data_IF_330319440885
#
_entry.id   IF_330319440885
#
_cell.length_a   1.000
_cell.length_b   1.000
_cell.length_c   1.000
_cell.angle_alpha   90.00
_cell.angle_beta   90.00
_cell.angle_gamma   90.00
#
_symmetry.space_group_name_H-M   'P 1'
#
loop_
_entity.id
_entity.type
_entity.pdbx_description
1 polymer ?
#
# COMPACT_ATOMS: atom_id res chain seq x y z
N UNK A 1 -11.36 23.22 2.81
CA UNK A 1 -10.81 24.17 2.60
C UNK A 1 -9.44 23.23 1.62
N UNK A 2 -8.90 23.61 0.66
CA UNK A 2 -7.90 23.42 0.12
C UNK A 2 -6.41 23.65 1.20
N UNK A 3 -5.75 21.84 1.28
CA UNK A 3 -4.96 21.97 1.83
C UNK A 3 -3.60 21.79 1.02
N UNK A 4 -2.32 21.88 1.69
CA UNK A 4 -1.45 21.38 1.30
C UNK A 4 -0.72 19.81 1.51
N UNK A 5 -0.57 18.80 0.71
CA UNK A 5 -0.44 18.01 1.49
C UNK A 5 0.72 17.20 0.31
N UNK A 6 1.71 16.61 0.92
CA UNK A 6 2.57 16.41 0.34
C UNK A 6 2.80 14.42 0.60
N UNK A 7 3.01 14.11 -0.73
CA UNK A 7 2.71 12.74 -0.67
C UNK A 7 4.34 12.07 -0.90
N UNK A 8 4.75 11.24 -0.44
CA UNK A 8 6.27 10.71 -0.65
C UNK A 8 5.75 8.89 -1.17
N UNK A 9 7.15 8.69 -2.09
CA UNK A 9 6.48 7.65 -2.80
C UNK A 9 5.36 8.26 -3.81
N UNK A 10 5.48 9.37 -4.06
CA UNK A 10 4.54 9.83 -5.15
C UNK A 10 4.30 9.16 -7.01
N UNK A 11 5.40 8.71 -7.07
CA UNK A 11 5.28 8.19 -8.86
C UNK A 11 4.69 6.51 -8.51
N UNK A 12 4.86 5.67 -7.54
CA UNK A 12 4.65 4.88 -7.26
C UNK A 12 3.04 4.35 -7.31
N UNK A 13 2.52 3.10 -7.06
CA UNK A 13 1.49 2.50 -7.31
C UNK A 13 0.15 3.39 -6.37
N UNK A 14 0.73 2.86 -4.74
CA UNK A 14 -0.18 3.89 -3.96
C UNK A 14 -0.33 4.74 -3.39
N UNK A 15 1.07 5.92 -3.99
CA UNK A 15 1.41 6.96 -3.62
C UNK A 15 0.77 7.68 -5.09
N UNK A 16 0.76 7.20 -5.72
CA UNK A 16 0.21 7.86 -6.90
C UNK A 16 -1.33 7.63 -7.21
N UNK A 17 -1.80 6.52 -6.85
CA UNK A 17 -3.47 7.20 -6.83
C UNK A 17 -3.77 7.84 -5.82
N UNK A 18 -3.37 8.04 -4.42
CA UNK A 18 -3.83 8.85 -3.61
C UNK A 18 -3.62 10.25 -3.89
N UNK A 19 -2.29 10.63 -4.51
CA UNK A 19 -2.41 12.25 -5.03
C UNK A 19 -2.93 12.02 -6.23
N UNK A 20 -3.58 11.12 -6.73
CA UNK A 20 -4.72 11.31 -8.28
C UNK A 20 -6.32 11.61 -7.68
N UNK A 21 -6.32 11.18 -6.27
CA UNK A 21 -7.32 11.44 -5.62
C UNK A 21 -7.66 13.00 -4.48
N UNK A 22 -6.29 12.94 -3.99
CA UNK A 22 -6.03 14.06 -3.26
C UNK A 22 -6.36 15.57 -4.71
N UNK A 23 -5.78 15.33 -5.68
CA UNK A 23 -6.11 16.62 -6.52
C UNK A 23 -7.80 16.47 -7.55
N UNK A 24 -8.37 15.31 -7.65
CA UNK A 24 -9.82 15.36 -7.72
C UNK A 24 -10.57 15.79 -6.33
N UNK A 25 -10.26 15.97 -5.38
CA UNK A 25 -10.61 16.68 -4.14
C UNK A 25 -10.36 18.13 -3.95
N UNK A 26 -8.97 18.31 -4.91
CA UNK A 26 -8.86 20.15 -4.93
C UNK A 26 -8.29 20.16 -3.98
N UNK A 27 -6.86 19.23 -3.66
CA UNK A 27 -6.06 19.28 -2.60
C UNK A 27 -4.65 20.15 -3.26
N UNK A 28 -3.95 20.98 -2.49
CA UNK A 28 -2.71 21.28 -3.21
C UNK A 28 -1.82 19.67 -3.01
N UNK A 29 -1.26 19.34 -4.41
CA UNK A 29 -0.85 17.68 -3.54
C UNK A 29 0.90 18.60 -3.95
N UNK A 30 1.49 17.89 -3.43
CA UNK A 30 3.44 17.97 -3.49
C UNK A 30 4.05 16.48 -3.80
N UNK A 31 4.33 15.82 -4.54
CA UNK A 31 4.84 14.53 -4.84
C UNK A 31 6.35 14.67 -4.51
N UNK A 32 7.10 14.05 -3.82
CA UNK A 32 8.27 13.53 -3.30
C UNK A 32 8.70 11.96 -3.90
N UNK A 33 9.71 11.79 -4.80
CA UNK A 33 9.91 10.20 -5.27
C UNK A 33 11.37 10.72 -6.01
N UNK A 34 12.29 9.41 -5.55
CA UNK A 34 13.27 8.97 -6.42
C UNK A 34 13.23 8.94 -7.38
N UNK A 35 12.46 8.87 -8.35
CA UNK A 35 12.04 8.40 -10.14
C UNK A 35 11.28 9.85 -10.40
N UNK A 36 11.47 9.94 -11.82
CA UNK A 36 10.60 10.59 -12.37
C UNK A 36 9.38 10.42 -12.11
N UNK A 37 8.76 11.78 -12.03
CA UNK A 37 7.33 11.67 -12.24
C UNK A 37 6.94 10.98 -13.61
N UNK A 38 5.74 10.19 -13.32
CA UNK A 38 5.06 9.32 -14.48
C UNK A 38 3.95 10.14 -15.08
N UNK A 39 4.16 9.96 -16.87
CA UNK A 39 3.82 10.73 -17.79
C UNK A 39 2.26 11.34 -17.00
N UNK A 40 1.37 10.08 -16.98
CA UNK A 40 0.07 10.02 -16.64
C UNK A 40 -0.66 11.07 -15.29
N UNK A 41 0.70 11.09 -14.49
CA UNK A 41 0.69 12.02 -13.04
C UNK A 41 0.80 13.59 -13.08
N UNK A 42 1.74 13.85 -14.43
CA UNK A 42 2.45 15.01 -14.09
C UNK A 42 0.93 15.73 -14.06
N UNK A 43 0.36 16.08 -14.28
CA UNK A 43 -1.17 17.26 -14.32
C UNK A 43 -1.68 17.22 -12.56
N UNK A 44 -1.16 15.95 -12.04
CA UNK A 44 -1.30 15.76 -10.37
C UNK A 44 -0.92 16.71 -9.35
N UNK A 45 0.48 16.96 -10.02
CA UNK A 45 1.34 17.42 -8.70
C UNK A 45 1.11 19.09 -8.99
N UNK A 46 0.72 20.04 -8.58
CA UNK A 46 1.39 21.72 -8.09
C UNK A 46 3.18 21.19 -8.06
N UNK A 47 3.72 20.91 -7.83
CA UNK A 47 4.85 20.60 -7.43
C UNK A 47 5.71 19.30 -7.23
N UNK A 48 6.27 18.71 -8.28
CA UNK A 48 7.06 17.25 -7.83
C UNK A 48 8.42 17.37 -7.63
N UNK A 49 9.10 16.71 -6.83
CA UNK A 49 10.18 17.02 -6.33
C UNK A 49 11.05 15.21 -6.90
N UNK A 50 12.37 15.46 -7.57
CA UNK A 50 12.38 14.37 -8.49
C UNK A 50 13.91 13.78 -7.38
N UNK A 51 13.78 13.79 -6.17
CA UNK A 51 14.75 12.99 -5.31
C UNK A 51 14.34 12.01 -4.06
N UNK A 52 15.34 11.69 -3.19
CA UNK A 52 15.00 11.31 -1.76
C UNK A 52 14.55 11.97 -0.75
N UNK A 53 13.14 11.14 -0.50
CA UNK A 53 12.48 12.13 0.72
C UNK A 53 13.39 12.54 1.58
N UNK A 54 14.49 11.74 1.93
CA UNK A 54 14.93 11.67 3.47
C UNK A 54 16.52 13.21 2.66
N UNK A 55 16.57 13.37 1.38
CA UNK A 55 17.66 14.51 1.15
C UNK A 55 17.57 15.52 1.60
N UNK A 56 18.72 16.27 1.97
CA UNK A 56 18.08 17.56 2.31
C UNK A 56 17.44 18.77 1.45
N UNK A 57 17.58 19.15 0.24
CA UNK A 57 16.74 19.43 -0.67
C UNK A 57 15.44 19.29 -0.27
N UNK A 58 14.76 17.87 -0.33
CA UNK A 58 13.58 17.58 -0.08
C UNK A 58 12.94 17.96 1.06
N UNK A 59 14.18 17.94 2.06
CA UNK A 59 13.93 18.40 3.30
C UNK A 59 13.09 20.10 3.34
N UNK A 60 14.07 20.60 2.89
CA UNK A 60 14.17 22.16 3.20
C UNK A 60 12.65 22.66 2.13
N UNK A 61 12.22 21.89 1.06
CA UNK A 61 11.03 21.99 -0.11
C UNK A 61 9.97 21.95 1.01
N UNK A 62 10.37 20.89 1.80
CA UNK A 62 8.96 20.62 2.93
C UNK A 62 8.43 21.44 3.78
N UNK A 63 9.73 22.42 4.33
CA UNK A 63 9.47 23.49 4.70
C UNK A 63 8.59 24.64 4.49
N UNK A 64 8.84 24.76 2.96
CA UNK A 64 8.55 26.13 2.29
C UNK A 64 7.46 25.34 2.00
N UNK A 65 6.78 23.87 1.38
CA UNK A 65 5.22 24.08 1.62
C UNK A 65 4.40 23.86 2.80
N UNK A 66 5.04 23.65 3.60
CA UNK A 66 4.37 24.05 4.94
C UNK A 66 2.95 23.31 5.10
N UNK A 67 3.31 21.87 4.82
CA UNK A 67 2.13 21.14 4.82
C UNK A 67 1.05 20.70 5.53
N UNK A 68 -0.36 20.64 5.59
CA UNK A 68 -1.02 20.17 6.42
C UNK A 68 -0.85 18.57 7.07
N UNK A 69 -0.31 17.83 6.13
CA UNK A 69 -0.30 16.41 6.19
C UNK A 69 1.19 16.04 4.59
N UNK A 70 1.32 15.43 5.37
CA UNK A 70 2.38 14.12 4.76
C UNK A 70 2.16 12.65 4.73
N UNK A 71 1.85 12.18 3.56
CA UNK A 71 1.25 10.76 3.32
C UNK A 71 2.88 10.31 2.75
N UNK A 72 3.44 9.07 4.05
CA UNK A 72 4.26 8.65 3.17
C UNK A 72 4.31 7.34 2.57
N UNK A 73 4.61 6.76 1.74
CA UNK A 73 4.22 6.01 0.78
C UNK A 73 5.50 5.90 0.74
N UNK A 74 6.76 6.36 0.74
CA UNK A 74 7.86 6.18 0.18
C UNK A 74 8.39 4.76 0.96
N UNK A 75 9.50 3.50 0.47
CA UNK A 75 9.90 2.97 0.77
C UNK A 75 10.15 1.70 0.37
N UNK A 76 10.86 1.11 0.69
CA UNK A 76 11.50 -0.14 -0.41
C UNK A 76 10.31 -1.45 0.17
N UNK A 77 9.72 -2.17 -0.75
CA UNK A 77 8.18 -2.96 -0.33
C UNK A 77 8.20 -4.35 -0.95
N UNK A 78 9.23 -5.41 -1.06
CA UNK A 78 9.58 -6.13 -1.65
C UNK A 78 9.75 -7.25 -0.54
N UNK A 79 9.05 -8.45 -0.34
CA UNK A 79 9.48 -9.26 0.98
C UNK A 79 10.46 -9.76 0.65
N UNK A 80 10.69 -10.75 -0.62
CA UNK A 80 11.30 -11.57 -1.04
C UNK A 80 13.24 -10.77 -1.09
N UNK A 81 13.06 -9.95 -1.93
CA UNK A 81 14.74 -9.11 -1.94
C UNK A 81 14.93 -8.65 -0.66
N UNK A 82 13.94 -8.23 0.73
CA UNK A 82 14.45 -7.85 1.85
C UNK A 82 15.35 -8.75 2.76
N UNK A 83 15.22 -10.51 2.62
CA UNK A 83 15.65 -11.17 2.90
C UNK A 83 17.18 -11.27 2.19
N UNK A 84 17.46 -11.02 1.13
CA UNK A 84 18.47 -11.06 0.50
C UNK A 84 19.57 -9.97 0.50
N UNK A 85 18.91 -8.61 0.80
CA UNK A 85 19.43 -7.24 1.15
C UNK A 85 18.93 -6.99 2.26
N UNK A 86 18.45 -7.04 3.36
CA UNK A 86 18.25 -6.44 4.56
C UNK A 86 18.57 -5.18 4.59
N UNK A 87 20.13 -4.49 4.53
CA UNK A 87 20.63 -3.17 4.98
C UNK A 87 19.82 -2.13 4.33
N UNK A 88 19.46 -2.39 3.16
CA UNK A 88 18.76 -1.61 2.13
C UNK A 88 17.25 -1.30 2.50
N UNK A 89 16.64 -1.96 3.44
CA UNK A 89 15.42 -2.23 3.57
C UNK A 89 15.53 -1.19 5.36
N UNK A 90 16.22 -1.32 6.27
CA UNK A 90 16.46 -0.40 7.44
C UNK A 90 17.09 0.80 6.59
N UNK A 91 18.17 1.20 6.19
CA UNK A 91 18.39 2.20 5.60
C UNK A 91 17.34 3.32 4.99
N UNK A 92 16.73 2.22 4.30
CA UNK A 92 15.50 3.28 3.16
C UNK A 92 14.16 3.64 4.05
N UNK A 93 13.69 2.36 4.50
CA UNK A 93 12.60 2.29 5.22
C UNK A 93 12.77 2.93 6.76
N UNK A 94 13.64 2.88 7.46
CA UNK A 94 13.78 2.85 8.94
C UNK A 94 14.41 4.52 9.08
N UNK A 95 15.39 4.93 8.63
CA UNK A 95 16.46 5.56 8.73
C UNK A 95 16.16 6.70 8.28
N UNK A 96 15.69 6.75 6.96
CA UNK A 96 15.48 7.82 6.11
C UNK A 96 14.07 8.00 6.45
N UNK A 97 13.12 7.48 7.51
CA UNK A 97 12.03 7.40 7.98
C UNK A 97 11.85 8.48 9.08
N UNK A 98 13.28 8.35 9.60
CA UNK A 98 13.62 8.58 11.33
C UNK A 98 13.79 10.12 11.31
N UNK A 99 14.66 10.51 9.85
CA UNK A 99 15.29 12.03 9.69
C UNK A 99 13.89 12.55 8.86
N UNK A 100 12.87 11.83 8.17
CA UNK A 100 11.64 12.58 8.16
C UNK A 100 11.44 13.09 9.00
N UNK A 101 10.67 12.40 10.11
CA UNK A 101 10.03 12.18 11.27
C UNK A 101 10.78 13.29 12.32
N UNK A 102 11.94 13.19 12.12
CA UNK A 102 13.19 14.56 13.15
C UNK A 102 12.56 15.79 12.61
N UNK A 103 12.40 16.14 11.06
CA UNK A 103 12.27 17.56 10.04
C UNK A 103 11.10 17.30 10.65
N UNK A 104 9.92 16.85 10.72
CA UNK A 104 8.78 17.05 10.92
C UNK A 104 8.42 17.25 12.27
N UNK A 105 8.66 16.79 13.67
CA UNK A 105 8.66 16.95 14.92
C UNK A 105 9.36 18.33 15.01
N UNK A 106 10.95 18.71 14.46
CA UNK A 106 11.27 20.09 14.63
C UNK A 106 10.59 21.69 14.53
N UNK A 107 10.24 21.30 12.57
CA UNK A 107 10.08 22.57 11.80
C UNK A 107 8.31 22.41 11.67
N UNK A 108 8.10 21.33 11.49
CA UNK A 108 6.40 21.27 11.39
C UNK A 108 5.38 20.33 12.39
N UNK A 109 5.61 20.79 13.50
CA UNK A 109 5.27 19.97 14.69
C UNK A 109 3.32 19.82 14.72
N UNK A 110 2.91 20.57 13.67
CA UNK A 110 1.32 20.74 13.25
C UNK A 110 1.32 19.76 12.08
N UNK A 111 2.16 19.24 11.42
CA UNK A 111 2.13 18.53 10.12
C UNK A 111 1.71 16.92 10.58
N UNK A 112 0.27 16.67 9.90
CA UNK A 112 -0.28 14.77 10.57
C UNK A 112 0.73 14.08 9.30
N UNK A 113 1.29 13.09 10.15
CA UNK A 113 1.89 11.94 9.12
C UNK A 113 1.07 10.65 8.79
N UNK A 114 0.65 10.68 7.88
CA UNK A 114 0.04 9.36 7.37
C UNK A 114 1.28 8.14 6.57
N UNK A 115 1.41 7.24 7.55
CA UNK A 115 1.92 6.09 7.65
C UNK A 115 1.46 4.97 6.47
N UNK A 116 2.25 4.02 5.50
CA UNK A 116 1.77 3.06 4.68
C UNK A 116 2.54 2.06 5.56
N UNK A 117 2.34 1.43 6.16
CA UNK A 117 2.48 0.68 7.18
C UNK A 117 1.92 -0.79 6.21
N UNK A 118 2.12 -2.12 6.75
CA UNK A 118 1.89 -3.55 6.08
C UNK A 118 1.42 -4.44 7.33
N UNK A 119 0.68 -5.59 6.62
CA UNK A 119 -0.06 -6.66 6.81
C UNK A 119 1.49 -7.82 7.46
N UNK A 120 2.59 -7.34 7.08
CA UNK A 120 3.72 -8.07 7.16
C UNK A 120 4.75 -7.97 8.30
N UNK A 121 4.19 -6.81 9.32
CA UNK A 121 4.02 -7.24 10.48
C UNK A 121 3.65 -8.13 11.40
N UNK A 122 2.78 -8.20 11.09
CA UNK A 122 1.98 -9.91 11.89
C UNK A 122 2.87 -10.70 11.15
N UNK A 123 4.01 -11.14 10.86
CA UNK A 123 4.56 -12.27 10.59
C UNK A 123 3.19 -13.62 9.97
N UNK A 124 3.23 -15.12 10.55
CA UNK A 124 2.95 -15.83 10.55
C UNK A 124 1.46 -15.88 11.99
N UNK A 125 0.52 -15.11 11.60
CA UNK A 125 -0.94 -15.20 12.76
C UNK A 125 -1.32 -16.43 12.92
N UNK A 126 -0.99 -16.51 14.80
CA UNK A 126 -1.99 -17.11 15.14
C UNK A 126 -3.54 -16.99 15.22
N UNK A 127 -4.00 -16.33 15.08
CA UNK A 127 -5.16 -16.49 14.34
C UNK A 127 -6.27 -15.41 13.68
N UNK A 128 -6.73 -15.90 12.66
CA UNK A 128 -7.36 -14.75 11.86
C UNK A 128 -8.89 -14.57 11.70
N UNK A 129 -9.26 -13.03 11.59
CA UNK A 129 -8.72 -12.11 10.90
C UNK A 129 -7.91 -11.51 11.92
N UNK A 130 -6.81 -11.02 11.67
CA UNK A 130 -5.56 -10.02 12.36
C UNK A 130 -6.16 -8.96 12.90
N UNK A 131 -6.45 -8.34 14.24
CA UNK A 131 -6.49 -7.55 14.77
C UNK A 131 -5.26 -6.31 15.20
N UNK A 132 -5.71 -5.04 15.35
CA UNK A 132 -4.56 -4.03 15.62
C UNK A 132 -3.52 -4.03 16.91
N UNK A 133 -4.07 -4.94 18.02
CA UNK A 133 -3.80 -5.39 19.25
C UNK A 133 -3.22 -6.85 19.00
N UNK A 134 -3.38 -7.37 17.82
CA UNK A 134 -2.62 -8.89 18.06
C UNK A 134 -1.21 -8.87 17.91
N UNK A 135 -0.52 -9.66 18.01
CA UNK A 135 1.28 -9.50 18.16
C UNK A 135 1.69 -9.44 16.56
N UNK A 136 2.69 -8.45 16.88
CA UNK A 136 3.12 -8.03 15.52
C UNK A 136 4.47 -8.93 15.69
N UNK A 137 5.00 -10.08 15.01
CA UNK A 137 6.60 -10.81 14.67
C UNK A 137 6.59 -11.14 13.18
N UNK A 138 7.32 -10.16 12.45
CA UNK A 138 7.47 -10.08 11.47
C UNK A 138 8.71 -11.36 11.18
N UNK A 139 8.39 -11.97 9.76
CA UNK A 139 9.08 -12.76 9.48
C UNK A 139 9.94 -12.58 8.37
N UNK A 140 10.28 -11.10 8.20
CA UNK A 140 11.28 -11.15 6.95
C UNK A 140 11.21 -9.41 7.41
N UNK A 141 12.96 -8.80 6.70
CA UNK A 141 13.54 -7.62 7.06
C UNK A 141 12.80 -6.36 6.84
N UNK A 142 11.27 -6.57 5.45
CA UNK A 142 10.34 -5.78 4.97
C UNK A 142 9.52 -5.54 6.30
N UNK A 143 8.89 -6.62 6.83
CA UNK A 143 8.26 -6.39 8.09
C UNK A 143 8.40 -5.99 9.04
N UNK A 144 9.71 -5.98 9.64
CA UNK A 144 10.66 -5.07 10.69
C UNK A 144 10.92 -4.20 10.57
N UNK A 145 10.93 -4.08 9.21
CA UNK A 145 11.13 -2.25 9.07
C UNK A 145 9.89 -1.82 9.32
N UNK A 146 8.48 -2.19 8.64
CA UNK A 146 7.53 -1.49 8.92
C UNK A 146 7.09 -1.13 10.30
N UNK A 147 7.19 -2.35 11.15
CA UNK A 147 7.26 -2.44 12.46
C UNK A 147 7.80 -1.57 13.50
N UNK A 148 9.00 -1.06 13.15
CA UNK A 148 9.94 -0.30 13.51
C UNK A 148 9.81 0.64 13.52
N UNK A 149 9.59 1.28 12.31
CA UNK A 149 8.57 2.96 12.11
C UNK A 149 7.16 3.06 12.40
N UNK A 150 6.12 1.73 12.75
CA UNK A 150 5.29 2.02 13.58
C UNK A 150 5.80 2.72 14.96
N UNK A 151 6.31 1.94 16.07
CA UNK A 151 7.46 2.01 17.24
C UNK A 151 8.06 3.12 17.29
N UNK A 152 8.50 3.73 16.71
CA UNK A 152 9.23 4.75 16.51
C UNK A 152 7.96 6.32 16.53
N UNK A 153 7.35 6.39 15.50
CA UNK A 153 5.89 7.34 15.41
C UNK A 153 5.57 6.84 17.12
N UNK A 154 4.84 5.94 17.03
CA UNK A 154 4.46 6.03 18.86
C UNK A 154 5.10 6.09 19.81
N UNK A 155 6.40 6.38 19.91
CA UNK A 155 7.04 6.90 20.88
C UNK A 155 7.31 8.16 20.20
N UNK A 156 7.49 8.86 19.79
CA UNK A 156 7.33 10.22 19.21
C UNK A 156 5.80 10.63 19.48
N UNK A 157 4.85 10.18 19.48
CA UNK A 157 3.61 10.64 20.08
C UNK A 157 3.56 10.87 21.30
N UNK A 158 3.90 10.14 22.38
CA UNK A 158 4.21 9.83 23.21
C UNK A 158 5.19 11.34 24.00
N UNK A 159 6.30 11.45 23.00
CA UNK A 159 7.19 12.33 23.92
C UNK A 159 7.26 13.52 23.02
N UNK A 160 6.90 13.62 21.71
CA UNK A 160 6.45 15.37 21.26
C UNK A 160 5.47 15.06 20.73
N UNK A 161 4.28 15.03 21.09
CA UNK A 161 2.86 14.72 20.63
C UNK A 161 2.59 14.83 19.21
N UNK A 162 3.52 13.76 18.25
CA UNK A 162 3.36 13.92 16.86
C UNK A 162 1.94 13.11 16.44
N UNK A 163 1.15 13.91 15.59
CA UNK A 163 0.31 13.46 14.93
C UNK A 163 0.65 12.42 14.21
N UNK A 164 -0.33 11.19 14.28
CA UNK A 164 0.12 10.58 13.43
C UNK A 164 -0.86 9.25 13.07
N UNK A 165 -1.58 8.52 11.94
CA UNK A 165 -2.09 7.26 11.53
C UNK A 165 -0.95 6.33 10.90
N UNK A 166 -1.07 5.15 11.04
CA UNK A 166 -0.56 4.12 10.43
C UNK A 166 -1.36 3.30 9.86
N UNK A 167 -1.39 2.98 8.50
CA UNK A 167 -1.92 2.10 7.80
C UNK A 167 -1.54 0.81 7.56
N UNK A 168 -2.20 -0.37 8.05
CA UNK A 168 -1.77 -1.90 7.97
C UNK A 168 -2.33 -2.44 6.37
N UNK A 169 -1.72 -1.93 5.48
CA UNK A 169 -2.90 -2.85 4.18
C UNK A 169 -2.09 -4.03 4.32
N UNK A 170 -3.68 -4.34 3.81
CA UNK A 170 -3.27 -6.15 3.49
C UNK A 170 -2.91 -5.84 1.69
N UNK A 171 -3.55 -6.83 0.87
CA UNK A 171 -3.00 -7.04 -0.62
C UNK A 171 -3.59 -6.09 -1.16
N UNK A 172 -3.09 -4.60 -1.61
CA UNK A 172 -3.36 -3.69 -2.12
C UNK A 172 -3.47 -4.47 -3.99
N UNK A 173 -4.51 -3.91 -4.25
CA UNK A 173 -4.78 -4.26 -5.82
C UNK A 173 -5.85 -3.10 -6.25
N UNK A 174 -6.28 -3.58 -7.97
CA UNK A 174 -7.28 -3.12 -8.84
C UNK A 174 -5.98 -2.29 -9.48
N UNK A 175 -6.61 -1.15 -10.04
CA UNK A 175 -6.16 0.48 -10.61
C UNK A 175 -7.50 1.31 -10.63
N UNK A 176 -7.08 2.74 -10.69
CA UNK A 176 -8.11 3.99 -11.15
C UNK A 176 -8.98 3.39 -11.97
N UNK A 177 -10.25 3.67 -11.58
CA UNK A 177 -11.88 3.29 -11.73
C UNK A 177 -11.60 3.72 -12.95
N UNK A 178 -10.77 4.93 -13.71
CA UNK A 178 -11.17 5.55 -14.49
C UNK A 178 -9.93 5.34 -15.59
N UNK A 179 -8.92 4.14 -15.03
CA UNK A 179 -7.81 3.74 -15.80
C UNK A 179 -6.66 4.93 -16.18
N UNK A 180 -6.46 5.68 -14.89
CA UNK A 180 -5.69 6.48 -15.31
C UNK A 180 -4.08 6.38 -14.65
N UNK A 181 -4.26 5.41 -13.47
CA UNK A 181 -3.01 5.34 -12.78
C UNK A 181 -3.41 3.91 -12.12
N UNK A 182 -2.07 2.69 -12.45
CA UNK A 182 -2.25 1.13 -11.94
C UNK A 182 -1.14 0.80 -11.26
N UNK A 183 -1.00 -0.56 -11.42
CA UNK A 183 0.11 -1.39 -11.08
C UNK A 183 0.57 -1.26 -12.46
N UNK A 184 2.39 -1.28 -12.42
CA UNK A 184 3.54 -1.49 -13.68
C UNK A 184 3.46 -2.68 -14.00
N UNK A 185 3.43 -3.33 -15.26
CA UNK A 185 3.81 -4.41 -15.40
C UNK A 185 4.91 -5.01 -14.91
N UNK A 186 4.85 -6.52 -14.73
CA UNK A 186 6.24 -7.22 -13.62
C UNK A 186 5.69 -7.46 -12.51
N UNK A 187 4.84 -7.04 -11.77
CA UNK A 187 4.48 -6.82 -10.26
C UNK A 187 4.31 -8.46 -9.76
N UNK A 188 4.66 -8.09 -8.49
CA UNK A 188 5.06 -9.62 -7.87
C UNK A 188 3.60 -10.19 -7.50
N UNK A 189 2.58 -9.28 -7.86
CA UNK A 189 1.49 -9.74 -7.05
C UNK A 189 -0.06 -10.46 -7.75
N UNK A 190 -0.43 -11.69 -7.36
CA UNK A 190 -1.03 -12.52 -7.75
C UNK A 190 -2.02 -11.97 -8.98
N UNK A 191 -3.48 -10.66 -8.38
CA UNK A 191 -4.15 -10.40 -9.62
C UNK A 191 -3.29 -9.82 -10.64
N UNK A 192 -2.06 -9.09 -10.69
CA UNK A 192 -1.59 -8.11 -11.60
C UNK A 192 -0.60 -10.02 -12.23
N UNK A 193 -0.10 -10.81 -11.83
CA UNK A 193 0.41 -12.02 -12.98
C UNK A 193 -0.74 -12.39 -13.31
N UNK A 194 -2.05 -12.72 -12.93
CA UNK A 194 -2.66 -13.39 -13.50
C UNK A 194 -3.01 -12.79 -14.65
N UNK A 195 -3.43 -11.59 -14.30
CA UNK A 195 -3.85 -10.66 -16.06
C UNK A 195 -2.77 -10.55 -16.32
N UNK A 196 -1.88 -10.39 -16.34
CA UNK A 196 -0.65 -10.47 -17.65
C UNK A 196 -0.38 -11.37 -18.40
N UNK A 197 -0.65 -12.82 -17.50
CA UNK A 197 -0.53 -13.96 -18.08
C UNK A 197 -1.78 -14.22 -18.99
N UNK A 198 -2.85 -13.91 -18.64
CA UNK A 198 -4.15 -14.05 -19.54
C UNK A 198 -3.84 -12.96 -20.76
N UNK A 199 -3.47 -11.84 -20.53
CA UNK A 199 -2.97 -10.66 -21.45
C UNK A 199 -1.97 -11.27 -22.79
N UNK A 200 -0.83 -12.11 -22.30
CA UNK A 200 0.24 -12.35 -22.94
C UNK A 200 0.00 -13.59 -23.24
N UNK A 201 -0.94 -14.55 -23.07
CA UNK A 201 -1.24 -15.74 -23.20
C UNK A 201 -0.68 -16.69 -23.19
N UNK A 202 0.50 -16.52 -21.91
CA UNK A 202 1.31 -16.75 -20.82
C UNK A 202 0.66 -18.24 -19.79
N UNK A 203 1.60 -18.91 -19.65
CA UNK A 203 1.78 -20.03 -18.34
C UNK A 203 1.48 -19.07 -17.36
N UNK A 204 0.57 -19.03 -16.27
CA UNK A 204 1.07 -18.77 -15.01
C UNK A 204 1.00 -20.44 -13.76
N UNK A 205 2.07 -20.10 -13.23
CA UNK A 205 2.73 -21.12 -11.96
C UNK A 205 2.17 -20.88 -10.82
N UNK A 206 1.02 -21.78 -10.32
CA UNK A 206 0.18 -21.50 -9.12
C UNK A 206 1.42 -21.78 -8.13
N UNK A 207 1.45 -21.19 -7.65
CA UNK A 207 2.59 -22.06 -6.18
C UNK A 207 2.01 -22.32 -5.04
N UNK A 208 1.63 -23.46 -4.50
CA UNK A 208 1.77 -24.00 -3.31
C UNK A 208 -0.33 -24.46 -3.66
N UNK A 209 -0.47 -26.04 -3.28
CA UNK A 209 -1.78 -26.10 -4.01
C UNK A 209 -2.54 -27.42 -2.09
N UNK A 210 -1.86 -27.27 -1.65
CA UNK A 210 -1.63 -28.19 -0.49
C UNK A 210 -1.73 -27.49 0.97
N UNK A 211 -1.99 -26.38 1.09
CA UNK A 211 -2.68 -25.57 2.12
C UNK A 211 -3.89 -26.08 2.66
N UNK A 212 -3.97 -25.85 4.03
CA UNK A 212 -5.25 -26.29 4.79
C UNK A 212 -6.13 -25.16 4.76
N UNK A 213 -6.30 -25.09 3.70
CA UNK A 213 -7.73 -23.94 2.64
C UNK A 213 -8.98 -24.83 2.13
N UNK A 214 -10.03 -24.38 1.49
CA UNK A 214 -11.10 -25.24 1.24
C UNK A 214 -10.66 -25.34 -0.13
N UNK A 215 -9.89 -25.03 -0.80
CA UNK A 215 -9.11 -25.38 -2.38
C UNK A 215 -8.09 -25.38 -2.09
N UNK A 216 -7.49 -25.36 -0.77
CA UNK A 216 -5.85 -26.10 -0.87
C UNK A 216 -4.79 -24.90 -1.55
N UNK A 217 -5.50 -23.58 -2.22
CA UNK A 217 -4.41 -22.33 -2.50
C UNK A 217 -4.41 -21.52 -0.79
N UNK A 218 -3.66 -20.75 -0.95
CA UNK A 218 -3.86 -19.94 0.24
C UNK A 218 -4.40 -18.64 -0.40
N UNK A 219 -4.94 -18.20 1.07
CA UNK A 219 -5.86 -17.36 1.17
C UNK A 219 -5.86 -16.12 1.92
N UNK A 220 -5.51 -14.87 0.78
CA UNK A 220 -5.43 -13.30 1.44
C UNK A 220 -6.83 -12.65 1.36
N UNK A 221 -6.70 -11.92 2.26
CA UNK A 221 -7.10 -10.29 2.18
C UNK A 221 -6.88 -9.17 1.06
N UNK A 222 -7.52 -8.77 0.17
CA UNK A 222 -7.49 -7.34 -0.67
C UNK A 222 -8.08 -6.48 -0.92
N UNK A 223 -7.55 -5.60 -1.12
CA UNK A 223 -7.80 -4.16 -0.92
C UNK A 223 -8.10 -3.52 -2.28
N UNK A 224 -9.21 -2.49 -2.70
CA UNK A 224 -8.50 -1.93 -3.98
C UNK A 224 -7.66 -0.56 -3.30
N UNK A 225 -7.00 0.17 -4.18
CA UNK A 225 -6.05 1.19 -4.25
C UNK A 225 -6.46 1.93 -4.09
N UNK A 226 -7.84 2.57 -4.29
CA UNK A 226 -8.58 4.18 -4.19
C UNK A 226 -9.19 3.45 -3.35
N UNK A 227 -9.82 2.62 -2.54
CA UNK A 227 -10.16 2.45 -1.30
C UNK A 227 -8.97 2.62 0.50
N UNK A 228 -8.16 2.41 -0.38
CA UNK A 228 -6.58 2.62 0.09
C UNK A 228 -6.26 4.35 0.60
N UNK A 229 -6.51 4.87 -1.13
CA UNK A 229 -6.37 6.35 -0.93
C UNK A 229 -7.59 7.05 -0.53
N UNK A 230 -8.70 6.19 -0.54
CA UNK A 230 -9.55 7.28 0.28
C UNK A 230 -9.30 6.95 1.90
N UNK A 231 -9.19 5.71 2.49
CA UNK A 231 -8.81 5.76 3.67
C UNK A 231 -7.57 6.91 4.21
N UNK A 232 -6.86 7.17 3.31
CA UNK A 232 -5.48 8.01 3.63
C UNK A 232 -6.25 9.95 3.58
N UNK A 233 -7.31 9.62 2.12
CA UNK A 233 -7.67 10.99 2.44
C UNK A 233 -8.88 10.89 3.69
N UNK A 234 -9.57 10.43 3.92
CA UNK A 234 -10.13 10.07 5.59
C UNK A 234 -9.08 10.84 6.66
N UNK A 235 -8.42 10.20 6.72
CA UNK A 235 -7.22 10.20 7.68
C UNK A 235 -6.54 11.76 7.75
N UNK A 236 -6.73 12.70 6.75
CA UNK A 236 -6.56 14.00 6.86
C UNK A 236 -7.42 14.67 7.87
N UNK A 237 -8.46 13.94 8.60
CA UNK A 237 -9.26 14.75 9.61
C UNK A 237 -8.91 14.52 10.96
N UNK A 238 -8.81 15.47 11.77
CA UNK A 238 -8.56 15.44 12.91
C UNK A 238 -9.19 14.38 14.42
N UNK A 239 -10.49 13.86 13.33
CA UNK A 239 -11.31 13.05 14.17
C UNK A 239 -10.92 11.16 14.01
N UNK A 240 -9.58 11.15 13.51
CA UNK A 240 -9.74 9.98 13.22
C UNK A 240 -7.69 10.03 14.23
N UNK A 241 -8.18 9.27 15.33
CA UNK A 241 -6.78 9.48 16.44
C UNK A 241 -5.70 8.68 15.96
N UNK A 242 -4.22 9.04 16.38
CA UNK A 242 -3.42 8.88 16.03
C UNK A 242 -3.43 7.07 16.57
N UNK A 243 -2.61 6.45 15.79
CA UNK A 243 -2.93 5.02 16.28
C UNK A 243 -2.53 4.29 14.86
N UNK A 244 -2.65 2.94 14.89
CA UNK A 244 -2.05 1.95 13.42
C UNK A 244 -3.80 1.35 13.55
N UNK A 245 -3.50 1.15 12.38
CA UNK A 245 -5.55 1.02 11.42
C UNK A 245 -4.99 -0.31 10.23
N UNK A 246 -5.90 -1.61 10.41
CA UNK A 246 -5.91 -2.20 9.53
C UNK A 246 -6.84 -1.83 8.02
N UNK A 247 -6.04 -1.98 7.14
CA UNK A 247 -6.84 -1.69 5.97
C UNK A 247 -7.04 -3.14 5.09
N UNK A 248 -8.22 -3.62 5.30
CA UNK A 248 -8.30 -5.07 4.48
C UNK A 248 -10.10 -4.86 4.51
N UNK A 249 -10.33 -6.26 3.70
CA UNK A 249 -12.04 -6.32 2.73
C UNK A 249 -12.51 -6.90 4.34
N UNK A 250 -11.91 -7.64 5.34
CA UNK A 250 -12.34 -8.68 6.06
C UNK A 250 -13.27 -10.07 5.37
N UNK A 251 -12.78 -10.25 3.93
CA UNK A 251 -13.23 -10.97 3.25
C UNK A 251 -11.96 -11.99 3.03
N UNK A 252 -11.51 -13.45 3.23
CA UNK A 252 -10.34 -14.10 2.75
C UNK A 252 -10.81 -14.18 1.33
N UNK A 253 -9.85 -14.36 0.24
CA UNK A 253 -10.27 -14.75 -1.57
C UNK A 253 -8.86 -15.53 -1.41
N UNK A 254 -9.13 -17.29 -2.16
CA UNK A 254 -8.39 -17.74 -2.60
C UNK A 254 -7.53 -17.56 -3.67
N UNK A 255 -6.30 -18.09 -3.74
CA UNK A 255 -5.83 -17.96 -5.03
C UNK A 255 -6.65 -18.36 -6.69
N UNK A 256 -7.35 -19.50 -6.32
CA UNK A 256 -8.59 -20.41 -7.32
C UNK A 256 -9.42 -19.16 -7.36
N UNK A 257 -9.89 -18.61 -6.92
CA UNK A 257 -11.26 -17.88 -6.73
C UNK A 257 -10.80 -16.27 -7.84
N UNK A 258 -9.31 -16.27 -7.32
CA UNK A 258 -8.98 -14.78 -7.81
C UNK A 258 -8.67 -15.17 -9.29
N UNK A 259 -8.47 -17.03 -9.86
CA UNK A 259 -7.99 -17.32 -11.17
C UNK A 259 -9.81 -17.30 -11.69
N UNK A 260 -10.23 -17.62 -10.86
CA UNK A 260 -11.64 -17.98 -11.36
C UNK A 260 -12.49 -16.61 -11.88
N UNK A 261 -12.41 -15.29 -10.84
CA UNK A 261 -12.69 -14.24 -11.20
C UNK A 261 -12.41 -13.91 -12.14
N UNK A 262 -10.79 -13.69 -12.78
CA UNK A 262 -9.86 -13.33 -13.95
C UNK A 262 -10.23 -13.88 -15.24
N UNK A 263 -10.78 -15.36 -14.90
CA UNK A 263 -11.20 -15.79 -16.52
C UNK A 263 -12.69 -15.48 -16.50
N UNK A 264 -13.42 -15.14 -16.04
CA UNK A 264 -15.01 -14.41 -15.98
C UNK A 264 -14.86 -12.94 -16.75
N UNK A 265 -14.26 -12.37 -15.77
CA UNK A 265 -14.28 -11.23 -16.08
C UNK A 265 -13.51 -10.58 -17.77
N UNK A 266 -12.12 -11.30 -17.83
CA UNK A 266 -11.72 -10.95 -18.96
C UNK A 266 -12.05 -11.99 -19.99
N UNK A 267 -12.99 -13.00 -20.41
CA UNK A 267 -13.75 -13.95 -20.99
C UNK A 267 -12.19 -14.81 -21.76
N UNK A 268 -11.59 -15.04 -21.01
CA UNK A 268 -10.33 -15.82 -21.29
C UNK A 268 -9.74 -16.33 -20.50
N UNK A 269 -8.93 -18.13 -20.81
CA UNK A 269 -8.81 -18.66 -20.10
C UNK A 269 -7.42 -18.79 -19.83
N UNK A 270 -6.92 -19.02 -18.12
CA UNK A 270 -5.40 -18.91 -17.76
C UNK A 270 -4.72 -20.32 -18.41
N UNK A 271 -3.90 -20.54 -18.59
CA UNK A 271 -3.08 -21.77 -18.50
C UNK A 271 -2.32 -21.81 -17.49
N UNK A 272 -2.57 -22.78 -16.64
CA UNK A 272 -1.82 -22.56 -14.58
C UNK A 272 -1.09 -24.16 -14.63
N UNK A 273 -0.36 -23.94 -14.46
CA UNK A 273 1.04 -25.23 -13.58
C UNK A 273 0.83 -25.12 -12.46
N UNK A 274 1.19 -26.19 -11.76
CA UNK A 274 1.18 -26.50 -10.99
C UNK A 274 2.77 -26.29 -10.02
N UNK A 275 2.47 -25.26 -9.29
CA UNK A 275 4.34 -24.96 -8.44
C UNK A 275 3.94 -25.58 -7.18
N UNK A 276 5.28 -25.58 -6.48
CA UNK A 276 5.69 -25.60 -4.85
C UNK A 276 4.89 -24.24 -4.22
N UNK A 277 4.83 -24.89 -2.73
CA UNK A 277 4.41 -23.97 -2.06
C UNK A 277 5.80 -22.67 -1.44
N UNK A 278 5.50 -21.65 -1.49
CA UNK A 278 6.67 -20.78 -0.93
C UNK A 278 7.17 -20.82 0.54
N UNK A 279 8.43 -21.32 1.27
CA UNK A 279 8.54 -21.21 2.51
C UNK A 279 8.16 -20.02 2.93
N UNK A 280 7.25 -19.79 4.31
CA UNK A 280 6.55 -19.20 4.86
C UNK A 280 5.36 -18.31 4.48
N UNK A 281 5.47 -18.79 3.19
CA UNK A 281 4.01 -18.72 3.30
C UNK A 281 2.55 -18.87 4.67
N UNK A 282 1.69 -18.29 4.93
CA UNK A 282 0.65 -18.54 5.89
C UNK A 282 -0.71 -19.12 4.77
N UNK A 283 -0.88 -20.43 5.57
CA UNK A 283 -2.18 -20.72 4.69
C UNK A 283 -3.38 -19.63 4.54
N UNK A 284 -3.62 -18.96 5.68
CA UNK A 284 -4.75 -17.79 5.51
C UNK A 284 -3.92 -16.70 6.03
N UNK A 285 -4.27 -15.59 5.46
CA UNK A 285 -3.91 -13.91 6.08
C UNK A 285 -4.77 -13.09 5.83
N UNK A 286 -5.74 -12.67 6.50
CA UNK A 286 -6.67 -12.13 6.75
C UNK A 286 -7.06 -10.83 7.36
N UNK A 287 -7.89 -9.62 7.43
CA UNK A 287 -8.30 -8.46 7.93
C UNK A 287 -9.44 -8.26 8.93
N UNK A 288 -9.04 -7.67 10.34
CA UNK A 288 -10.20 -6.76 10.55
C UNK A 288 -10.16 -5.85 10.52
N UNK A 289 -10.58 -5.03 9.53
CA UNK A 289 -10.78 -3.40 9.08
C UNK A 289 -11.93 -2.55 10.13
N UNK A 290 -12.82 -3.55 11.21
CA UNK A 290 -13.73 -2.84 11.92
C UNK A 290 -12.83 -1.90 12.80
N UNK A 291 -12.14 -1.68 13.68
CA UNK A 291 -11.09 -0.37 13.84
C UNK A 291 -11.24 0.87 12.94
N UNK A 292 -11.16 0.69 11.89
CA UNK A 292 -10.76 2.12 10.58
C UNK A 292 -12.65 2.21 10.43
N UNK A 293 -13.06 1.19 10.10
CA UNK A 293 -14.62 1.15 9.86
C UNK A 293 -15.37 2.02 10.93
N UNK A 294 -15.77 1.98 11.89
CA UNK A 294 -16.12 2.94 12.98
C UNK A 294 -15.78 3.93 13.13
N UNK A 295 -15.01 4.77 12.57
CA UNK A 295 -13.99 6.14 12.62
C UNK A 295 -14.30 6.60 10.87
N UNK A 296 -14.08 5.91 9.84
CA UNK A 296 -14.12 5.99 8.18
C UNK A 296 -15.07 5.24 7.45
N UNK A 297 -15.99 5.60 7.75
CA UNK A 297 -17.51 5.07 7.13
C UNK A 297 -17.70 5.72 5.67
N UNK A 298 -17.63 4.27 4.85
CA UNK A 298 -17.73 4.35 3.64
C UNK A 298 -16.04 4.53 2.57
N UNK A 299 -15.50 4.40 3.60
CA UNK A 299 -14.10 3.93 3.46
C UNK A 299 -13.93 3.00 1.84
N UNK A 300 -14.23 2.06 2.10
CA UNK A 300 -14.70 0.48 1.38
C UNK A 300 -15.33 0.59 0.36
N UNK A 301 -15.60 0.27 -1.13
CA UNK A 301 -16.53 0.64 -2.15
C UNK A 301 -16.04 -0.96 -3.30
N UNK A 302 -15.20 -1.04 -3.22
CA UNK A 302 -14.99 -2.33 -4.17
C UNK A 302 -14.78 -3.52 -3.88
N UNK A 303 -15.08 -4.00 -4.25
CA UNK A 303 -15.50 -5.98 -4.25
C UNK A 303 -14.21 -6.53 -4.80
N UNK A 304 -13.98 -7.45 -5.10
CA UNK A 304 -13.07 -8.44 -6.24
C UNK A 304 -12.92 -8.68 -7.58
N UNK A 305 -14.55 -8.14 -7.63
CA UNK A 305 -14.37 -8.02 -9.43
C UNK A 305 -14.39 -6.40 -9.62
N UNK A 306 -14.20 -5.70 -9.45
CA UNK A 306 -14.02 -4.28 -9.57
C UNK A 306 -12.29 -4.27 -9.51
N UNK A 307 -12.16 -5.13 -8.42
CA UNK A 307 -10.89 -4.96 -8.25
C UNK A 307 -10.44 -5.77 -9.52
N UNK A 308 -10.42 -6.81 -9.87
CA UNK A 308 -9.74 -7.62 -11.38
C UNK A 308 -10.23 -6.82 -12.41
N UNK A 309 -11.46 -6.14 -12.34
CA UNK A 309 -11.89 -5.47 -13.62
C UNK A 309 -11.03 -4.40 -14.08
N UNK A 310 -10.48 -3.03 -12.59
CA UNK A 310 -10.10 -2.02 -13.30
C UNK A 310 -8.56 -2.06 -13.66
N UNK A 311 -7.89 -3.34 -13.11
CA UNK A 311 -6.96 -3.62 -13.15
C UNK A 311 -6.82 -4.25 -14.59
N UNK A 312 -7.39 -5.02 -15.13
CA UNK A 312 -7.89 -5.62 -16.31
C UNK A 312 -7.93 -4.28 -17.11
N UNK A 313 -8.78 -3.18 -16.89
CA UNK A 313 -8.89 -2.32 -18.01
C UNK A 313 -7.76 -1.41 -18.10
N UNK A 314 -7.11 -1.10 -17.12
CA UNK A 314 -5.04 -0.45 -16.90
C UNK A 314 -4.80 -0.99 -17.90
N UNK A 315 -4.19 -2.56 -17.94
CA UNK A 315 -3.45 -3.68 -18.31
C UNK A 315 -3.49 -3.07 -20.29
N UNK A 316 -5.06 -3.69 -20.34
CA UNK A 316 -5.20 -3.49 -21.82
C UNK A 316 -4.94 -1.81 -22.35
N UNK A 317 -5.50 -1.02 -21.70
CA UNK A 317 -5.47 0.58 -22.29
C UNK A 317 -3.78 0.97 -21.95
N UNK A 318 -2.96 0.32 -21.22
CA UNK A 318 -1.51 0.61 -21.58
C UNK A 318 -0.74 0.42 -22.85
N UNK A 319 -1.05 -0.72 -23.34
CA UNK A 319 -0.74 -1.48 -24.56
C UNK A 319 -1.33 -0.40 -26.01
N UNK A 320 -2.39 -0.23 -25.68
CA UNK A 320 -3.42 0.67 -26.85
C UNK A 320 -2.85 2.16 -27.11
#
# INVERSE_FOLDING_TARGET
>A
MKKTVVVTGAGGYIGGQTALMLADLGHRVVGIDKNKCPKQLKSVFDDYIEKDFAHKDSLVKLLIHEPRAIIHCAGTSLVGPSVRHPGRYFENNVINTLTLLDQVRRSMPKTRVIFSSSAAVYGEPIMTPCHEVDPCEPISPYGDSKLMVEKIMAAYHTAYNLDYVAFRYFNACGADSRARHGQESGATHIIARVLEAIRDDAEFILNGVDFATPDGTCVRDYVHVEDIARAHVMALDAEIKPGVYNLGNNNGVSNREIIAAAERITGKKLKVVMGAARPGDPAVLTASAAKFGQVGDGWRQFELDHMIQHAWTWYVRKDS
#
